data_IF_822729260101
#
_entry.id   IF_822729260101
#
_cell.length_a   1.000
_cell.length_b   1.000
_cell.length_c   1.000
_cell.angle_alpha   90.00
_cell.angle_beta   90.00
_cell.angle_gamma   90.00
#
_symmetry.space_group_name_H-M   'P 1'
#
loop_
_entity.id
_entity.type
_entity.pdbx_description
1 polymer ?
#
# COMPACT_ATOMS: atom_id res chain seq x y z
N UNK A 1 67.39 -10.59 -31.22
CA UNK A 1 68.73 -10.86 -29.95
C UNK A 1 68.37 -10.15 -28.48
N UNK A 2 68.20 -10.63 -27.10
CA UNK A 2 67.86 -10.35 -26.28
C UNK A 2 68.44 -8.42 -25.87
N UNK A 3 67.51 -7.84 -24.91
CA UNK A 3 67.73 -7.82 -23.48
C UNK A 3 67.06 -6.12 -22.96
N UNK A 4 66.38 -6.66 -22.44
CA UNK A 4 65.54 -5.51 -21.30
C UNK A 4 66.65 -5.14 -20.02
N UNK A 5 66.69 -3.84 -19.87
CA UNK A 5 66.99 -3.63 -18.59
C UNK A 5 65.74 -3.17 -17.75
N UNK A 6 65.37 -4.26 -16.81
CA UNK A 6 64.86 -3.42 -15.29
C UNK A 6 64.67 -2.64 -14.62
N UNK A 7 63.66 -1.59 -14.26
CA UNK A 7 64.05 -0.98 -13.06
C UNK A 7 63.06 -0.58 -12.10
N UNK A 8 63.36 -1.53 -11.53
CA UNK A 8 62.11 -2.03 -10.18
C UNK A 8 62.92 -0.48 -9.45
N UNK A 9 61.62 0.17 -9.05
CA UNK A 9 61.67 1.01 -7.88
C UNK A 9 60.33 0.65 -7.01
N UNK A 10 60.93 -0.34 -6.00
CA UNK A 10 59.97 -0.23 -4.72
C UNK A 10 59.54 0.37 -3.91
N UNK A 11 58.19 0.87 -3.90
CA UNK A 11 57.71 1.76 -2.62
C UNK A 11 56.08 1.09 -2.05
N UNK A 12 57.45 0.04 -0.64
CA UNK A 12 57.13 0.06 0.57
C UNK A 12 55.60 -0.21 0.58
N UNK A 13 55.38 -1.07 0.85
CA UNK A 13 54.16 -1.69 1.27
C UNK A 13 53.61 -0.75 2.63
N UNK A 14 52.49 0.02 2.59
CA UNK A 14 51.72 0.19 4.46
C UNK A 14 50.81 -0.88 4.04
N UNK A 15 50.70 -1.84 5.03
CA UNK A 15 49.79 -2.22 6.19
C UNK A 15 48.70 -1.68 6.33
N UNK A 16 47.28 -2.11 6.85
CA UNK A 16 46.25 -1.45 7.64
C UNK A 16 45.59 0.01 7.42
N UNK A 17 43.89 0.09 7.19
CA UNK A 17 43.18 -0.68 7.78
C UNK A 17 41.91 -1.02 7.39
N UNK A 18 41.64 -2.41 7.71
CA UNK A 18 40.19 -2.71 7.50
C UNK A 18 39.43 -1.72 8.64
N UNK A 19 38.71 -0.73 8.10
CA UNK A 19 37.12 -0.02 8.59
C UNK A 19 36.62 -0.94 7.71
N UNK A 20 35.96 -2.03 8.88
CA UNK A 20 34.74 -2.71 8.38
C UNK A 20 33.97 -1.62 9.00
N UNK A 21 33.46 -1.13 7.84
CA UNK A 21 31.83 -0.58 8.27
C UNK A 21 30.96 -1.76 8.00
N UNK A 22 30.77 -2.41 8.92
CA UNK A 22 29.99 -3.26 8.86
C UNK A 22 28.51 -1.90 9.30
N UNK A 23 28.37 -1.12 7.84
CA UNK A 23 27.06 -0.29 7.67
C UNK A 23 26.08 -1.77 7.79
N UNK A 24 25.07 -1.41 8.88
CA UNK A 24 23.92 -2.54 9.19
C UNK A 24 22.87 -1.47 7.79
N UNK A 25 23.08 -2.20 6.87
CA UNK A 25 22.03 -2.07 5.81
C UNK A 25 21.02 -1.65 6.51
N UNK A 26 20.64 -0.62 6.93
CA UNK A 26 19.21 -0.33 7.24
C UNK A 26 18.75 -0.91 6.25
N UNK A 27 18.16 -1.82 6.55
CA UNK A 27 17.11 -2.67 5.62
C UNK A 27 15.84 -1.44 5.31
N UNK A 28 15.82 -0.84 4.72
CA UNK A 28 14.42 0.17 4.74
C UNK A 28 13.58 -0.31 4.49
N UNK A 29 12.80 -0.93 5.56
CA UNK A 29 11.51 -1.79 5.47
C UNK A 29 10.59 -0.89 4.64
N UNK A 30 10.80 -1.38 3.06
CA UNK A 30 9.96 -1.01 2.69
C UNK A 30 8.45 -1.04 2.79
N UNK A 31 7.94 0.04 3.31
CA UNK A 31 6.74 0.12 3.93
C UNK A 31 6.09 0.39 2.24
N UNK A 32 5.34 -1.01 2.20
CA UNK A 32 4.41 -1.20 1.05
C UNK A 32 3.17 -0.48 1.09
N UNK A 33 3.17 0.72 0.27
CA UNK A 33 1.85 1.88 0.34
C UNK A 33 0.88 1.27 -1.28
N UNK A 34 -0.22 1.53 -0.69
CA UNK A 34 -1.44 1.69 -1.91
C UNK A 34 -0.84 2.28 -2.88
N UNK A 35 -1.01 1.65 -4.21
CA UNK A 35 -0.39 2.16 -5.54
C UNK A 35 -1.73 3.08 -5.98
N UNK A 36 -1.51 3.79 -7.13
CA UNK A 36 -2.40 5.17 -7.54
C UNK A 36 -3.58 4.24 -7.95
N UNK A 37 -3.24 2.90 -8.22
CA UNK A 37 -4.07 2.23 -9.38
C UNK A 37 -5.02 1.82 -8.47
N UNK A 38 -4.87 1.28 -7.13
CA UNK A 38 -5.49 0.48 -5.88
C UNK A 38 -6.38 1.37 -5.55
N UNK A 39 -5.92 2.78 -5.79
CA UNK A 39 -6.24 3.74 -4.94
C UNK A 39 -7.74 4.20 -6.36
N UNK A 40 -7.57 4.19 -7.29
CA UNK A 40 -8.80 4.56 -8.43
C UNK A 40 -9.23 3.48 -8.52
N UNK A 41 -9.14 2.02 -8.05
CA UNK A 41 -10.28 1.04 -7.75
C UNK A 41 -11.42 1.57 -7.13
N UNK A 42 -10.62 1.45 -5.89
CA UNK A 42 -11.11 1.24 -4.51
C UNK A 42 -12.26 2.55 -4.50
N UNK A 43 -11.76 4.19 -4.91
CA UNK A 43 -12.20 4.87 -5.12
C UNK A 43 -13.92 4.69 -6.07
N UNK A 44 -13.20 4.32 -7.58
CA UNK A 44 -14.80 3.86 -8.27
C UNK A 44 -15.66 3.21 -7.97
N UNK A 45 -15.52 1.75 -6.66
CA UNK A 45 -15.95 1.08 -6.02
C UNK A 45 -16.85 2.00 -5.27
N UNK A 46 -16.32 2.79 -4.48
CA UNK A 46 -17.01 3.41 -3.46
C UNK A 46 -17.84 4.31 -4.27
N UNK A 47 -17.76 4.90 -5.07
CA UNK A 47 -18.75 5.81 -5.67
C UNK A 47 -19.55 5.31 -6.84
N UNK A 48 -19.36 3.75 -7.15
CA UNK A 48 -20.68 3.07 -7.78
C UNK A 48 -21.71 2.61 -6.99
N UNK A 49 -21.46 2.24 -5.26
CA UNK A 49 -21.58 2.16 -4.09
C UNK A 49 -22.94 3.31 -4.05
N UNK A 50 -22.51 4.42 -4.03
CA UNK A 50 -22.82 5.66 -3.52
C UNK A 50 -24.06 6.14 -4.34
N UNK A 51 -23.35 5.64 -5.50
CA UNK A 51 -24.85 5.91 -6.54
C UNK A 51 -25.95 5.36 -7.19
N UNK A 52 -25.42 3.74 -6.64
CA UNK A 52 -26.16 2.50 -6.58
C UNK A 52 -27.71 2.45 -5.18
N UNK A 53 -26.86 2.66 -4.23
CA UNK A 53 -27.92 3.02 -3.40
C UNK A 53 -28.02 4.11 -2.29
N UNK A 54 -27.75 5.51 -3.04
CA UNK A 54 -27.82 6.71 -2.58
C UNK A 54 -28.53 7.58 -3.13
N UNK A 55 -27.82 7.94 -4.73
CA UNK A 55 -27.70 8.71 -5.69
C UNK A 55 -28.63 8.43 -6.75
N UNK A 56 -29.83 8.04 -6.64
CA UNK A 56 -30.52 7.74 -8.00
C UNK A 56 -31.16 8.37 -8.82
N UNK A 57 -31.22 9.91 -8.06
CA UNK A 57 -31.58 10.67 -8.91
C UNK A 57 -31.10 12.01 -9.58
N UNK A 58 -29.80 12.29 -8.30
CA UNK A 58 -28.87 13.70 -8.11
C UNK A 58 -28.18 13.15 -6.40
N UNK A 59 -26.91 13.63 -6.04
CA UNK A 59 -26.33 14.82 -7.16
C UNK A 59 -24.68 14.53 -7.93
N UNK A 60 -23.97 15.27 -8.05
CA UNK A 60 -22.92 15.56 -8.58
C UNK A 60 -21.52 14.95 -8.70
N UNK A 61 -21.02 14.42 -9.66
CA UNK A 61 -19.47 13.51 -9.55
C UNK A 61 -18.81 13.72 -8.34
N UNK A 62 -18.82 15.52 -8.21
CA UNK A 62 -17.95 15.98 -7.72
C UNK A 62 -18.02 15.57 -6.21
N UNK A 63 -19.14 16.04 -5.19
CA UNK A 63 -19.45 15.57 -4.09
C UNK A 63 -19.39 13.46 -3.61
N UNK A 64 -19.23 13.25 -4.93
CA UNK A 64 -19.30 11.33 -4.67
C UNK A 64 -17.81 11.16 -4.39
N UNK A 65 -17.06 12.21 -5.50
CA UNK A 65 -15.32 11.76 -5.14
C UNK A 65 -15.25 12.14 -3.97
N UNK A 66 -15.17 13.11 -3.34
CA UNK A 66 -14.57 13.47 -1.97
C UNK A 66 -14.94 13.08 -1.29
N UNK A 67 -16.26 12.64 -1.49
CA UNK A 67 -16.30 11.60 -0.18
C UNK A 67 -15.85 10.17 -0.29
N UNK A 68 -15.52 9.59 -1.51
CA UNK A 68 -14.89 8.47 -2.13
C UNK A 68 -13.07 8.63 -1.93
N UNK A 69 -12.66 9.78 -1.76
CA UNK A 69 -11.28 9.48 -1.09
C UNK A 69 -10.97 10.21 0.40
N UNK A 70 -11.74 10.42 0.86
CA UNK A 70 -11.56 10.73 2.41
C UNK A 70 -12.30 9.31 2.99
N UNK A 71 -12.62 8.18 2.51
CA UNK A 71 -13.10 7.06 2.54
C UNK A 71 -12.13 6.10 2.52
N UNK A 72 -11.20 5.94 1.46
CA UNK A 72 -10.05 5.63 0.80
C UNK A 72 -8.95 6.13 2.19
N UNK A 73 -8.77 7.22 2.36
CA UNK A 73 -7.42 7.68 3.25
C UNK A 73 -8.15 6.93 4.82
N UNK A 74 -9.55 7.05 4.98
CA UNK A 74 -9.60 6.33 6.03
C UNK A 74 -9.20 4.47 5.93
N UNK A 75 -9.30 4.03 4.99
CA UNK A 75 -9.01 2.86 4.58
C UNK A 75 -7.68 2.43 4.48
N UNK A 76 -6.68 3.34 4.01
CA UNK A 76 -5.40 3.48 4.12
C UNK A 76 -4.52 3.47 5.62
N UNK A 77 -5.59 4.28 6.60
CA UNK A 77 -5.29 4.39 7.32
C UNK A 77 -5.52 3.26 8.64
N UNK A 78 -6.47 2.43 8.38
CA UNK A 78 -7.37 1.47 8.98
C UNK A 78 -6.68 -0.30 8.45
N UNK A 79 -5.93 -0.51 7.15
CA UNK A 79 -5.94 -1.58 7.12
C UNK A 79 -4.58 -1.61 5.94
N UNK A 80 -3.68 -2.50 6.78
CA UNK A 80 -2.41 -2.50 6.28
C UNK A 80 -2.23 -2.89 4.80
N UNK A 81 -1.51 -2.09 3.75
CA UNK A 81 -1.47 -2.75 2.37
C UNK A 81 -1.57 -3.81 2.03
N UNK A 82 -0.34 -4.68 2.50
CA UNK A 82 -0.11 -6.06 2.29
C UNK A 82 -1.45 -7.27 2.31
N UNK A 83 -2.57 -7.19 3.96
CA UNK A 83 -3.77 -7.15 4.41
C UNK A 83 -4.48 -7.12 3.18
N UNK A 84 -4.79 -5.55 2.47
CA UNK A 84 -5.81 -5.17 1.37
C UNK A 84 -5.34 -6.09 0.33
N UNK A 85 -4.11 -6.26 0.16
CA UNK A 85 -4.08 -6.87 -1.23
C UNK A 85 -3.88 -8.24 -1.27
N UNK A 86 -3.95 -8.80 -0.43
CA UNK A 86 -4.06 -10.45 0.04
C UNK A 86 -5.29 -10.40 0.07
N UNK A 87 -6.37 -10.03 0.83
CA UNK A 87 -7.56 -10.29 1.41
C UNK A 87 -8.59 -9.71 0.34
N UNK A 88 -8.28 -8.54 0.06
CA UNK A 88 -9.15 -8.04 -1.00
C UNK A 88 -8.83 -8.11 -2.30
N UNK A 89 -8.15 -7.97 -2.73
CA UNK A 89 -7.53 -8.06 -4.60
C UNK A 89 -7.04 -9.16 -4.85
N UNK A 90 -6.81 -10.40 -3.97
CA UNK A 90 -6.35 -11.26 -4.44
C UNK A 90 -7.09 -12.46 -3.83
N UNK A 91 -7.66 -12.57 -2.64
CA UNK A 91 -8.38 -13.82 -2.01
C UNK A 91 -10.04 -14.25 -3.25
N UNK A 92 -10.30 -14.32 -4.12
CA UNK A 92 -11.79 -14.96 -4.80
C UNK A 92 -12.86 -14.76 -3.71
N UNK A 93 -14.05 -14.52 -4.22
CA UNK A 93 -14.97 -14.43 -3.10
C UNK A 93 -15.86 -16.00 -2.56
N UNK A 94 -15.69 -16.14 -1.31
CA UNK A 94 -16.05 -17.61 -0.75
C UNK A 94 -17.39 -16.83 0.42
N UNK A 95 -18.71 -17.47 -0.06
CA UNK A 95 -19.47 -17.57 1.14
C UNK A 95 -19.17 -17.83 2.21
N UNK A 96 -17.84 -18.47 2.30
CA UNK A 96 -17.79 -19.10 4.26
C UNK A 96 -16.15 -18.71 3.83
N UNK A 97 -15.28 -17.32 3.99
CA UNK A 97 -13.99 -16.66 3.93
C UNK A 97 -13.52 -17.73 5.62
N UNK A 98 -12.44 -17.72 5.70
CA UNK A 98 -11.92 -17.76 6.83
C UNK A 98 -11.55 -16.52 7.88
N UNK A 99 -11.82 -16.86 9.14
CA UNK A 99 -12.21 -15.39 9.87
C UNK A 99 -11.56 -14.39 9.52
N UNK A 100 -10.44 -14.50 9.83
CA UNK A 100 -9.13 -13.13 9.21
C UNK A 100 -9.54 -12.55 7.95
N UNK A 101 -10.18 -13.07 6.86
CA UNK A 101 -10.62 -12.87 5.85
C UNK A 101 -11.69 -12.19 6.06
N UNK A 102 -12.37 -12.73 6.25
CA UNK A 102 -13.58 -11.94 6.83
C UNK A 102 -13.66 -10.93 7.61
N UNK A 103 -12.65 -10.79 8.40
CA UNK A 103 -12.15 -9.56 9.30
C UNK A 103 -12.29 -8.05 8.68
N UNK A 104 -11.39 -8.52 7.57
CA UNK A 104 -10.58 -7.72 7.02
C UNK A 104 -11.34 -7.08 5.29
N UNK A 105 -12.46 -8.07 5.00
CA UNK A 105 -13.53 -7.91 4.01
C UNK A 105 -14.43 -6.70 4.61
N UNK A 106 -14.97 -7.63 5.86
CA UNK A 106 -16.06 -6.34 6.63
C UNK A 106 -15.46 -4.96 7.15
N UNK A 107 -14.36 -4.87 7.36
CA UNK A 107 -13.51 -4.07 7.83
C UNK A 107 -13.83 -2.82 6.70
N UNK A 108 -13.02 -2.91 5.14
CA UNK A 108 -13.02 -2.61 3.70
C UNK A 108 -14.76 -2.19 3.55
N UNK A 109 -15.90 -3.01 3.64
CA UNK A 109 -16.46 -2.73 3.12
C UNK A 109 -17.48 -1.71 3.86
N UNK A 110 -17.22 -1.74 5.11
CA UNK A 110 -17.90 -0.74 6.22
C UNK A 110 -17.37 0.41 5.86
N UNK A 111 -16.16 0.36 5.48
CA UNK A 111 -15.28 1.65 4.95
C UNK A 111 -16.19 2.23 3.79
N UNK A 112 -16.03 1.07 2.43
CA UNK A 112 -16.07 1.82 1.00
C UNK A 112 -17.75 2.03 0.90
N UNK A 113 -18.22 1.49 1.74
CA UNK A 113 -19.49 0.95 1.28
C UNK A 113 -20.21 2.09 1.79
N UNK A 114 -19.58 2.89 3.34
CA UNK A 114 -20.24 3.90 4.12
C UNK A 114 -21.77 3.31 5.23
N UNK A 115 -21.04 2.08 5.45
CA UNK A 115 -22.12 1.39 6.61
C UNK A 115 -22.04 2.03 7.55
N UNK A 116 -21.06 2.51 8.03
CA UNK A 116 -20.47 2.67 9.66
C UNK A 116 -21.51 4.56 9.69
N UNK A 117 -21.28 5.19 8.95
CA UNK A 117 -21.99 6.51 8.64
C UNK A 117 -23.50 6.59 8.01
N UNK A 118 -24.05 5.43 8.54
CA UNK A 118 -25.33 5.60 8.25
C UNK A 118 -26.07 4.82 9.32
N UNK A 119 -26.09 5.04 10.38
CA UNK A 119 -26.52 4.94 11.90
C UNK A 119 -27.14 6.37 12.14
N UNK A 120 -28.72 6.44 11.90
CA UNK A 120 -29.56 7.56 11.97
C UNK A 120 -28.77 8.14 13.29
N UNK A 121 -28.41 9.36 13.27
CA UNK A 121 -28.77 10.37 14.66
C UNK A 121 -30.05 9.82 15.16
N UNK A 122 -30.33 9.15 16.07
CA UNK A 122 -31.65 8.96 16.52
C UNK A 122 -31.65 10.61 17.71
N UNK A 123 -32.13 11.81 16.99
CA UNK A 123 -32.84 12.63 17.89
C UNK A 123 -33.82 12.46 18.14
#
# INVERSE_FOLDING_TARGET
>A
MNKLPFKLKIFTTSLLLLCSQTGLAQEQEIVETYSDQDMQKAIVMCMTAEYVQFHQEYPAEADVMDTCKLRFKQLSDEIPYHSYQKWVLETPYSPYPPTETASILEKYHRIMLGLDTQIPFIN
#
